data_IF_375607868568
#
_entry.id   IF_375607868568
#
_cell.length_a   1.000
_cell.length_b   1.000
_cell.length_c   1.000
_cell.angle_alpha   90.00
_cell.angle_beta   90.00
_cell.angle_gamma   90.00
#
_symmetry.space_group_name_H-M   'P 1'
#
loop_
_entity.id
_entity.type
_entity.pdbx_description
1 polymer ?
#
# COMPACT_ATOMS: atom_id res chain seq x y z
N UNK A 1 25.67 -39.83 0.06
CA UNK A 1 25.37 -40.84 -0.62
C UNK A 1 25.53 -42.18 0.14
N UNK A 2 25.22 -42.93 -1.00
CA UNK A 2 24.12 -43.03 -1.89
C UNK A 2 22.61 -42.61 -1.33
N UNK A 3 21.22 -43.00 -1.88
CA UNK A 3 20.92 -43.52 -3.10
C UNK A 3 19.69 -42.69 -3.20
N UNK A 4 18.61 -43.02 -4.90
CA UNK A 4 17.96 -42.77 -4.97
C UNK A 4 16.90 -44.01 -5.33
N UNK A 5 15.32 -44.27 -5.08
CA UNK A 5 15.19 -44.96 -6.20
C UNK A 5 13.83 -44.42 -6.97
N UNK A 6 13.62 -45.00 -7.92
CA UNK A 6 12.47 -44.48 -9.07
C UNK A 6 11.99 -45.19 -9.51
N UNK A 7 10.54 -45.08 -10.31
CA UNK A 7 9.84 -46.14 -10.55
C UNK A 7 8.46 -45.98 -9.80
N UNK A 8 7.57 -46.22 -9.95
CA UNK A 8 6.67 -45.65 -11.15
C UNK A 8 4.98 -45.59 -11.86
N UNK A 9 4.73 -45.63 -12.87
CA UNK A 9 3.81 -46.24 -13.81
C UNK A 9 2.12 -46.08 -12.89
N UNK A 10 1.42 -45.59 -13.71
CA UNK A 10 -0.38 -45.98 -12.81
C UNK A 10 -1.42 -45.11 -13.24
N UNK A 11 -0.95 -45.34 -14.61
CA UNK A 11 -2.84 -45.24 -15.28
C UNK A 11 -3.65 -46.07 -15.33
N UNK A 12 -5.15 -45.37 -14.84
CA UNK A 12 -6.10 -46.64 -15.70
C UNK A 12 -7.25 -45.29 -16.13
N UNK A 13 -7.82 -45.51 -16.79
CA UNK A 13 -9.55 -45.07 -17.29
C UNK A 13 -10.72 -46.04 -16.71
N UNK A 14 -11.73 -46.11 -17.31
CA UNK A 14 -12.68 -47.11 -17.10
C UNK A 14 -13.94 -46.55 -16.17
N UNK A 15 -14.85 -46.54 -16.85
CA UNK A 15 -16.09 -46.16 -17.78
C UNK A 15 -17.49 -45.72 -17.45
N UNK A 16 -18.55 -45.63 -18.48
CA UNK A 16 -19.95 -44.88 -18.54
C UNK A 16 -19.93 -43.66 -18.94
N UNK A 17 -20.90 -43.60 -19.57
CA UNK A 17 -22.05 -44.25 -20.26
C UNK A 17 -23.28 -43.59 -20.17
N UNK A 18 -24.11 -42.92 -21.28
CA UNK A 18 -24.73 -43.55 -22.53
C UNK A 18 -24.85 -42.68 -23.34
N UNK A 19 -24.76 -43.17 -24.84
CA UNK A 19 -25.72 -42.39 -26.07
C UNK A 19 -26.70 -42.36 -26.33
N UNK A 20 -27.36 -41.57 -26.77
CA UNK A 20 -28.58 -41.68 -27.77
C UNK A 20 -28.79 -40.90 -28.73
N UNK A 21 -28.32 -41.38 -29.82
CA UNK A 21 -28.58 -40.46 -31.30
C UNK A 21 -30.31 -40.90 -31.43
N UNK A 22 -30.95 -40.54 -32.67
CA UNK A 22 -30.54 -39.82 -33.58
C UNK A 22 -31.42 -39.07 -33.88
N UNK A 23 -31.72 -38.13 -35.29
CA UNK A 23 -31.63 -38.12 -36.40
C UNK A 23 -31.30 -37.28 -37.51
N UNK A 24 -30.02 -37.01 -38.26
CA UNK A 24 -30.40 -37.30 -40.23
C UNK A 24 -31.08 -35.61 -40.58
N UNK A 25 -30.91 -35.51 -41.80
CA UNK A 25 -31.25 -34.92 -42.77
C UNK A 25 -31.68 -33.30 -42.09
N UNK A 26 -31.32 -32.23 -43.47
CA UNK A 26 -31.45 -32.20 -44.55
C UNK A 26 -31.17 -30.74 -45.28
N UNK A 27 -30.62 -30.72 -46.31
CA UNK A 27 -30.82 -28.93 -47.08
C UNK A 27 -29.69 -27.86 -47.49
N UNK A 28 -29.39 -28.16 -48.68
CA UNK A 28 -28.71 -27.17 -49.37
C UNK A 28 -29.95 -25.75 -49.52
N UNK A 29 -29.15 -24.79 -49.41
CA UNK A 29 -29.20 -23.86 -50.47
C UNK A 29 -28.71 -22.27 -50.20
N UNK A 30 -27.78 -21.81 -50.95
CA UNK A 30 -27.46 -20.51 -50.62
C UNK A 30 -28.74 -19.87 -50.73
N UNK A 31 -28.74 -18.51 -50.19
CA UNK A 31 -29.53 -17.61 -50.68
C UNK A 31 -29.81 -16.36 -49.82
N UNK A 32 -28.31 -15.25 -50.52
CA UNK A 32 -28.55 -13.81 -49.91
C UNK A 32 -30.02 -13.06 -49.60
N UNK A 33 -29.37 -13.22 -48.27
CA UNK A 33 -29.90 -11.46 -47.96
C UNK A 33 -30.12 -10.92 -46.53
N UNK A 34 -29.08 -10.16 -46.21
CA UNK A 34 -29.43 -8.70 -45.27
C UNK A 34 -30.47 -8.45 -44.61
N UNK A 35 -29.93 -8.99 -43.12
CA UNK A 35 -30.75 -7.67 -42.11
C UNK A 35 -29.69 -7.80 -40.87
N UNK A 36 -28.65 -7.05 -40.76
CA UNK A 36 -28.21 -6.33 -39.95
C UNK A 36 -28.38 -6.09 -38.54
N UNK A 37 -27.96 -6.87 -37.53
CA UNK A 37 -27.57 -6.42 -36.52
C UNK A 37 -26.66 -6.52 -35.38
N UNK A 38 -25.61 -5.81 -35.34
CA UNK A 38 -24.48 -5.48 -35.39
C UNK A 38 -23.42 -6.03 -33.80
N UNK A 39 -22.84 -7.00 -34.13
CA UNK A 39 -22.24 -7.60 -32.96
C UNK A 39 -20.89 -6.97 -33.11
N UNK A 40 -21.11 -5.82 -32.25
CA UNK A 40 -19.58 -5.34 -31.38
C UNK A 40 -19.80 -4.73 -30.23
N UNK A 41 -19.64 -5.59 -28.91
CA UNK A 41 -19.64 -4.87 -27.71
C UNK A 41 -18.38 -5.28 -27.51
N UNK A 42 -17.46 -4.22 -27.24
CA UNK A 42 -15.95 -4.21 -27.49
C UNK A 42 -15.29 -4.37 -25.74
N UNK A 43 -14.62 -4.92 -25.65
CA UNK A 43 -13.32 -5.53 -24.36
C UNK A 43 -12.57 -4.16 -23.82
N UNK A 44 -13.74 -4.10 -22.92
CA UNK A 44 -13.04 -2.68 -22.04
C UNK A 44 -13.16 -2.39 -20.73
N UNK A 45 -12.61 -3.69 -19.87
CA UNK A 45 -12.79 -3.05 -18.21
C UNK A 45 -11.33 -4.00 -17.86
N UNK A 46 -10.65 -3.62 -18.09
CA UNK A 46 -9.26 -3.93 -17.10
C UNK A 46 -7.96 -2.55 -16.80
N UNK A 47 -8.24 -1.78 -16.69
CA UNK A 47 -7.24 -0.84 -16.12
C UNK A 47 -7.81 0.12 -14.82
N UNK A 48 -8.15 -0.23 -13.54
CA UNK A 48 -8.67 0.27 -12.42
C UNK A 48 -8.35 -0.24 -10.81
N UNK A 49 -7.14 -0.60 -10.86
CA UNK A 49 -6.87 -1.47 -9.59
C UNK A 49 -5.97 -1.02 -8.67
N UNK A 50 -4.97 -0.40 -9.35
CA UNK A 50 -3.44 0.40 -9.01
C UNK A 50 -3.61 1.69 -7.85
N UNK A 51 -4.65 1.91 -7.14
CA UNK A 51 -5.07 3.05 -6.30
C UNK A 51 -4.91 2.28 -4.66
N UNK A 52 -3.38 1.80 -4.75
CA UNK A 52 -3.15 1.73 -3.61
C UNK A 52 -3.17 2.69 -2.57
N UNK A 53 -4.37 2.42 -1.13
CA UNK A 53 -4.75 3.60 -0.50
C UNK A 53 -3.54 3.86 0.10
N UNK A 54 -3.07 5.37 0.09
CA UNK A 54 -2.67 6.51 0.82
C UNK A 54 -3.43 7.11 1.67
N UNK A 55 -4.18 6.00 2.92
CA UNK A 55 -5.16 6.39 3.95
C UNK A 55 -3.75 7.20 4.93
N UNK A 56 -3.72 8.73 4.42
CA UNK A 56 -3.34 9.74 5.08
C UNK A 56 -4.21 10.21 6.17
N UNK A 57 -3.97 9.21 7.35
CA UNK A 57 -4.91 9.56 8.73
C UNK A 57 -5.02 11.07 9.24
N UNK A 58 -5.93 11.30 9.06
CA UNK A 58 -5.99 12.83 9.73
C UNK A 58 -6.10 13.04 11.11
N UNK A 59 -4.94 12.59 11.73
CA UNK A 59 -4.69 12.68 12.79
C UNK A 59 -4.35 14.26 13.01
N UNK A 60 -4.95 14.71 14.34
CA UNK A 60 -4.62 16.34 14.89
C UNK A 60 -3.37 16.47 14.70
N UNK A 61 -2.91 17.32 13.73
CA UNK A 61 -1.33 17.14 13.73
C UNK A 61 -0.93 18.25 14.72
N UNK A 62 0.18 17.76 15.52
CA UNK A 62 0.51 18.18 16.90
C UNK A 62 1.51 19.55 16.07
N UNK A 63 1.86 19.85 15.39
CA UNK A 63 2.22 21.21 14.62
C UNK A 63 1.13 21.96 14.01
N UNK A 64 0.01 21.66 13.76
CA UNK A 64 -1.06 22.94 13.79
C UNK A 64 -1.29 23.64 15.41
N UNK A 65 -1.07 22.63 16.19
CA UNK A 65 -1.40 23.38 17.74
C UNK A 65 -0.57 24.24 18.54
N UNK A 66 0.87 23.69 17.78
CA UNK A 66 2.28 24.46 17.98
C UNK A 66 2.00 25.52 17.32
N UNK A 67 0.90 26.00 16.74
CA UNK A 67 1.30 27.32 15.52
C UNK A 67 2.17 26.90 14.23
N UNK A 68 2.69 25.63 14.00
CA UNK A 68 3.39 25.70 12.81
C UNK A 68 1.98 25.42 11.56
N UNK A 69 1.92 27.24 10.75
CA UNK A 69 1.29 26.70 9.45
C UNK A 69 2.26 26.06 8.33
N UNK A 70 2.24 24.36 8.49
CA UNK A 70 2.53 23.49 8.21
C UNK A 70 1.69 23.74 6.72
N UNK A 71 1.58 23.55 5.30
CA UNK A 71 0.71 22.52 4.43
C UNK A 71 0.23 21.71 4.10
N UNK A 72 -0.29 20.88 2.98
CA UNK A 72 -1.09 19.77 3.36
C UNK A 72 0.59 19.00 2.55
N UNK A 73 0.99 19.67 1.89
CA UNK A 73 2.43 19.15 1.05
C UNK A 73 3.64 18.93 2.00
N UNK A 74 3.85 19.88 2.82
CA UNK A 74 4.58 19.81 4.13
C UNK A 74 4.39 18.93 5.26
N UNK A 75 3.29 18.29 5.64
CA UNK A 75 2.38 17.38 6.47
C UNK A 75 2.66 15.74 5.47
N UNK A 76 2.93 15.46 4.39
CA UNK A 76 2.78 14.64 3.89
C UNK A 76 4.58 14.39 3.66
N UNK A 77 4.98 15.38 3.01
CA UNK A 77 7.15 15.41 3.61
C UNK A 77 7.31 14.80 4.90
N UNK A 78 6.53 15.56 5.84
CA UNK A 78 7.04 15.18 6.90
C UNK A 78 6.83 13.49 7.38
N UNK A 79 5.51 13.14 7.39
CA UNK A 79 5.03 12.02 7.05
C UNK A 79 5.87 10.76 6.11
N UNK A 80 5.67 11.31 5.04
CA UNK A 80 6.89 10.66 4.46
C UNK A 80 8.64 10.37 5.23
N UNK A 81 8.54 11.18 5.46
CA UNK A 81 10.00 11.32 5.99
C UNK A 81 9.93 10.14 7.88
N UNK A 82 9.24 10.46 8.05
CA UNK A 82 8.85 10.06 9.45
C UNK A 82 8.92 8.49 9.75
N UNK A 83 7.76 8.27 8.19
CA UNK A 83 7.72 6.43 8.20
C UNK A 83 8.85 5.66 7.72
N UNK A 84 9.81 5.92 7.33
CA UNK A 84 11.39 5.44 7.04
C UNK A 84 11.81 5.19 8.53
N UNK A 85 11.57 5.90 9.30
CA UNK A 85 11.97 5.73 10.54
C UNK A 85 11.33 4.71 11.19
N UNK A 86 9.80 5.28 11.63
CA UNK A 86 9.26 4.16 12.53
C UNK A 86 8.69 3.11 11.94
N UNK A 87 8.36 3.06 10.61
CA UNK A 87 7.65 1.52 10.26
C UNK A 87 8.77 0.51 9.74
N UNK A 88 10.35 0.81 9.55
CA UNK A 88 11.48 -0.15 9.17
C UNK A 88 11.43 -0.99 10.70
N UNK A 89 11.24 -2.05 9.76
CA UNK A 89 11.46 -3.71 10.42
C UNK A 89 13.13 -3.95 11.23
N UNK A 90 13.88 -2.61 10.85
CA UNK A 90 14.96 -2.70 11.14
C UNK A 90 15.35 -1.85 12.56
N UNK A 91 14.88 -0.88 13.17
CA UNK A 91 14.72 0.33 13.52
C UNK A 91 16.59 0.58 14.19
N UNK A 92 17.03 2.04 13.47
CA UNK A 92 18.40 1.96 14.50
C UNK A 92 17.81 3.62 14.88
N UNK A 93 18.34 3.22 16.24
CA UNK A 93 18.56 4.87 17.50
C UNK A 93 19.58 5.57 16.77
N UNK A 94 19.50 6.79 16.64
CA UNK A 94 20.35 7.72 15.92
C UNK A 94 20.07 7.76 14.58
N UNK A 95 18.98 7.35 14.03
CA UNK A 95 18.69 7.20 12.06
C UNK A 95 17.98 8.82 12.13
N UNK A 96 18.50 9.39 11.22
CA UNK A 96 18.02 10.71 10.47
C UNK A 96 17.20 10.66 9.21
N UNK A 97 16.47 11.25 9.34
CA UNK A 97 15.63 11.65 8.05
C UNK A 97 15.54 12.99 7.98
N UNK A 98 15.82 13.64 6.78
CA UNK A 98 15.49 15.17 6.60
C UNK A 98 14.33 15.30 5.44
N UNK A 99 13.42 16.42 5.73
CA UNK A 99 12.23 16.70 4.90
C UNK A 99 12.63 18.34 4.55
N UNK A 100 12.25 18.73 3.24
CA UNK A 100 11.97 20.23 3.03
C UNK A 100 11.49 20.48 1.71
N UNK A 101 10.50 21.52 1.70
CA UNK A 101 9.51 22.10 1.23
C UNK A 101 9.61 23.77 0.16
N UNK A 102 10.65 23.48 -0.83
CA UNK A 102 11.27 24.80 -1.70
C UNK A 102 9.52 25.27 -1.93
N UNK A 103 8.37 24.95 -2.14
CA UNK A 103 7.14 26.24 -1.88
C UNK A 103 7.01 26.66 -0.87
N UNK A 104 6.74 26.19 0.33
CA UNK A 104 6.53 26.86 1.92
C UNK A 104 7.81 27.36 2.04
N UNK A 105 9.54 26.97 1.79
CA UNK A 105 10.38 27.48 2.86
C UNK A 105 10.25 26.45 4.35
N UNK A 106 9.48 26.01 4.40
CA UNK A 106 9.51 24.96 5.37
C UNK A 106 10.08 23.39 5.42
N UNK A 107 10.82 23.18 6.26
CA UNK A 107 11.85 22.08 6.44
C UNK A 107 12.07 21.58 7.91
N UNK A 108 13.07 20.32 7.96
CA UNK A 108 12.93 19.96 9.51
C UNK A 108 13.82 18.39 9.48
N UNK A 109 14.25 18.14 10.15
CA UNK A 109 14.68 16.56 10.70
C UNK A 109 14.20 15.95 12.07
N UNK A 110 14.22 14.39 11.98
CA UNK A 110 13.26 13.66 12.08
C UNK A 110 14.28 12.81 12.38
N UNK A 111 14.81 12.42 14.00
CA UNK A 111 15.50 11.61 14.84
C UNK A 111 14.91 10.64 15.56
N UNK A 112 15.31 8.86 14.87
CA UNK A 112 14.87 8.05 15.83
C UNK A 112 15.98 7.99 17.50
N UNK A 113 14.92 8.44 18.74
CA UNK A 113 15.46 8.71 19.60
C UNK A 113 15.31 7.63 20.52
N UNK A 114 14.00 6.41 20.10
CA UNK A 114 14.03 5.77 21.65
C UNK A 114 13.40 4.25 20.28
N UNK A 115 13.76 3.50 20.66
CA UNK A 115 12.90 2.17 20.20
C UNK A 115 12.58 1.40 21.55
N UNK A 116 11.14 0.94 21.93
CA UNK A 116 10.84 0.33 23.24
C UNK A 116 9.01 -0.34 22.97
N UNK A 117 8.64 -0.76 24.12
CA UNK A 117 7.43 -1.06 24.02
C UNK A 117 6.51 -0.68 25.13
N UNK A 118 4.85 -0.54 24.78
CA UNK A 118 4.05 0.42 25.88
C UNK A 118 2.78 -0.83 25.59
N UNK A 119 2.21 -1.02 26.57
CA UNK A 119 1.07 -2.25 26.43
C UNK A 119 1.44 -3.32 25.58
N UNK A 120 2.16 -3.66 25.33
CA UNK A 120 2.37 -4.85 24.16
C UNK A 120 2.95 -4.56 22.61
N UNK A 121 2.95 -3.06 22.36
CA UNK A 121 2.90 -2.81 21.27
C UNK A 121 4.11 -1.69 20.87
N UNK A 122 4.62 -2.07 20.12
CA UNK A 122 5.99 -2.09 19.75
C UNK A 122 6.00 -0.28 19.02
N UNK A 123 6.59 0.68 19.99
CA UNK A 123 6.92 1.94 19.63
C UNK A 123 8.07 2.48 19.33
N UNK A 124 7.87 3.98 18.90
CA UNK A 124 9.50 4.68 18.44
C UNK A 124 9.46 5.98 18.90
N UNK A 125 9.96 6.35 19.57
CA UNK A 125 10.17 8.10 19.99
C UNK A 125 11.08 8.84 18.42
N UNK A 126 10.54 9.51 17.93
CA UNK A 126 10.99 10.72 17.20
C UNK A 126 11.01 11.62 17.44
N UNK A 127 12.77 12.60 17.59
CA UNK A 127 12.64 14.22 17.89
C UNK A 127 12.04 14.73 16.04
N UNK A 128 11.55 15.69 16.36
CA UNK A 128 11.25 16.76 15.31
C UNK A 128 11.94 17.97 15.92
N UNK A 129 12.55 18.62 14.42
CA UNK A 129 12.92 19.94 14.88
C UNK A 129 12.66 20.63 13.01
N UNK A 130 11.87 21.28 13.27
CA UNK A 130 11.40 22.01 12.26
C UNK A 130 11.48 23.59 12.01
N UNK A 131 12.33 23.74 11.43
CA UNK A 131 12.77 25.34 10.99
C UNK A 131 11.47 25.78 9.75
N UNK A 132 10.44 26.45 9.99
CA UNK A 132 9.79 27.64 9.32
C UNK A 132 9.57 29.19 8.92
N UNK A 133 9.33 29.06 7.42
CA UNK A 133 9.68 30.75 7.30
C UNK A 133 8.47 31.25 8.23
N UNK A 134 7.48 31.32 8.53
CA UNK A 134 6.67 32.08 9.89
C UNK A 134 7.35 32.08 11.22
N UNK A 135 8.52 31.79 11.27
CA UNK A 135 9.04 31.98 12.85
C UNK A 135 10.49 31.85 12.80
N UNK A 136 11.38 32.80 13.39
CA UNK A 136 12.58 32.84 13.84
C UNK A 136 13.22 31.27 14.23
N UNK A 137 12.80 30.99 15.19
CA UNK A 137 13.27 29.94 16.29
C UNK A 137 12.81 28.35 15.79
N UNK A 138 13.94 27.58 15.77
CA UNK A 138 13.25 26.50 15.31
C UNK A 138 12.08 25.55 16.67
N UNK A 139 11.25 25.18 16.03
CA UNK A 139 10.23 24.41 16.88
C UNK A 139 11.24 22.71 16.56
N UNK A 140 11.07 22.65 17.88
CA UNK A 140 11.45 21.21 18.70
C UNK A 140 10.13 19.90 19.48
N UNK A 141 10.07 19.39 18.88
CA UNK A 141 8.61 18.09 19.61
C UNK A 141 9.22 16.98 19.52
N UNK A 142 9.15 15.92 20.45
CA UNK A 142 9.34 14.51 20.69
C UNK A 142 7.79 13.84 20.38
N UNK A 143 7.89 13.11 19.24
CA UNK A 143 6.73 12.30 19.29
C UNK A 143 6.43 11.00 19.22
N UNK A 144 5.87 9.80 20.32
CA UNK A 144 5.81 9.00 19.99
C UNK A 144 4.69 8.28 19.02
N UNK A 145 5.20 7.15 18.75
CA UNK A 145 3.87 6.20 17.46
C UNK A 145 4.23 5.07 17.66
N UNK A 146 3.36 4.29 18.27
CA UNK A 146 3.17 3.00 18.64
C UNK A 146 2.41 2.00 17.17
N UNK A 147 2.80 1.23 16.91
CA UNK A 147 1.84 0.18 15.93
C UNK A 147 0.65 -0.73 16.91
N UNK A 148 -0.47 -0.50 16.39
CA UNK A 148 -1.37 -1.06 16.99
C UNK A 148 -1.78 -2.52 17.22
N UNK A 149 -2.20 -3.61 17.33
CA UNK A 149 -2.79 -4.73 16.71
C UNK A 149 -3.20 -4.74 15.43
N UNK A 150 -3.99 -4.04 14.91
CA UNK A 150 -4.52 -3.74 13.79
C UNK A 150 -2.69 -3.77 12.80
N UNK A 151 -1.42 -3.76 13.24
CA UNK A 151 -0.58 -3.24 12.13
C UNK A 151 -0.50 -1.63 12.10
N UNK A 152 -1.41 -0.71 12.05
CA UNK A 152 -1.10 0.29 11.93
C UNK A 152 -0.24 1.31 12.85
N UNK A 153 0.49 2.57 12.48
CA UNK A 153 1.17 3.35 13.14
C UNK A 153 -0.26 4.39 13.59
N UNK A 154 0.03 4.57 14.86
CA UNK A 154 -0.75 5.90 16.09
C UNK A 154 0.11 6.64 16.61
N UNK A 155 -0.16 8.05 16.64
CA UNK A 155 0.54 8.72 17.39
C UNK A 155 -0.05 8.84 19.07
N UNK A 156 0.86 8.54 20.15
CA UNK A 156 0.36 7.84 21.90
C UNK A 156 0.66 9.63 22.22
N UNK A 157 -0.76 10.03 22.71
CA UNK A 157 -0.59 11.35 23.12
C UNK A 157 -0.48 11.23 24.71
#
# INVERSE_FOLDING_TARGET
MPKIPMFGAGQSRVTGGESFFPAQMQGVSDMSRTRTRSVVTGMLVAAALLASAAEAAAQVSPFRRAGLNLSKEDLALLEAAGSKLYASDAPKVGAIENWSNAKSGNAGTIVLIAVYSWNNMPCRRMSHQITSAARKDPYSVQIDRCRTPAGEWKIRY
#
